data_IF_306913936108
#
_entry.id   IF_306913936108
#
_cell.length_a   1.000
_cell.length_b   1.000
_cell.length_c   1.000
_cell.angle_alpha   90.00
_cell.angle_beta   90.00
_cell.angle_gamma   90.00
#
_symmetry.space_group_name_H-M   'P 1'
#
loop_
_entity.id
_entity.type
_entity.pdbx_description
1 polymer ?
#
# COMPACT_ATOMS: atom_id res chain seq x y z
N UNK A 1 -13.82 20.02 -12.17
CA UNK A 1 -13.61 18.69 -12.22
C UNK A 1 -12.87 18.33 -10.65
N UNK A 2 -12.79 17.13 -10.79
CA UNK A 2 -11.27 16.80 -9.65
C UNK A 2 -10.68 15.75 -10.36
N UNK A 3 -9.21 15.58 -9.82
CA UNK A 3 -8.20 15.11 -10.22
C UNK A 3 -8.46 13.15 -10.21
N UNK A 4 -9.72 13.20 -9.15
CA UNK A 4 -9.55 11.79 -9.22
C UNK A 4 -11.12 10.64 -9.97
N UNK A 5 -11.78 11.68 -10.40
CA UNK A 5 -12.90 11.81 -11.31
C UNK A 5 -12.86 10.48 -12.21
N UNK A 6 -11.61 9.82 -12.74
CA UNK A 6 -11.22 9.09 -14.09
C UNK A 6 -11.39 7.91 -12.76
N UNK A 7 -10.88 7.69 -11.49
CA UNK A 7 -11.52 6.05 -10.56
C UNK A 7 -12.89 5.95 -10.70
N UNK A 8 -13.80 6.92 -11.12
CA UNK A 8 -14.84 6.43 -10.80
C UNK A 8 -15.44 5.50 -11.54
N UNK A 9 -14.38 4.58 -12.56
CA UNK A 9 -15.25 3.82 -13.64
C UNK A 9 -14.21 2.55 -12.93
N UNK A 10 -13.53 2.40 -12.62
CA UNK A 10 -12.33 1.28 -11.36
C UNK A 10 -13.05 0.83 -10.23
N UNK A 11 -13.26 2.09 -9.17
CA UNK A 11 -13.84 2.37 -7.51
C UNK A 11 -14.43 3.29 -7.08
N UNK A 12 -15.68 3.44 -7.43
CA UNK A 12 -16.36 4.45 -6.62
C UNK A 12 -15.61 4.89 -5.12
N UNK A 13 -15.38 4.07 -4.66
CA UNK A 13 -15.07 4.38 -3.21
C UNK A 13 -13.34 5.41 -3.27
N UNK A 14 -12.75 4.71 -4.09
CA UNK A 14 -11.05 5.47 -4.65
C UNK A 14 -11.40 7.13 -4.96
N UNK A 15 -12.50 7.12 -5.84
CA UNK A 15 -12.74 8.35 -6.62
C UNK A 15 -13.30 8.92 -5.53
N UNK A 16 -14.24 8.99 -4.76
CA UNK A 16 -14.92 9.93 -3.51
C UNK A 16 -13.42 10.13 -2.25
N UNK A 17 -12.96 8.92 -1.82
CA UNK A 17 -11.82 9.06 -0.70
C UNK A 17 -10.82 10.50 -1.73
N UNK A 18 -10.04 10.46 -2.98
CA UNK A 18 -9.25 11.57 -3.48
C UNK A 18 -10.11 12.78 -3.54
N UNK A 19 -11.48 12.44 -4.47
CA UNK A 19 -11.70 13.55 -4.24
C UNK A 19 -12.16 14.55 -2.97
N UNK A 20 -12.71 13.68 -2.01
CA UNK A 20 -12.63 14.32 -0.63
C UNK A 20 -11.75 14.44 0.01
N UNK A 21 -10.51 14.28 -0.10
CA UNK A 21 -9.24 15.18 0.15
C UNK A 21 -8.21 15.74 -0.35
N UNK A 22 -8.70 16.03 -2.00
CA UNK A 22 -8.34 17.34 -2.73
C UNK A 22 -9.00 18.84 -1.81
N UNK A 23 -10.59 18.00 -1.95
CA UNK A 23 -11.35 19.15 -1.22
C UNK A 23 -10.97 20.41 -0.34
N UNK A 24 -10.35 18.83 0.55
CA UNK A 24 -10.20 19.40 2.24
C UNK A 24 -8.54 20.34 2.60
N UNK A 25 -7.70 20.15 1.27
CA UNK A 25 -6.77 20.34 1.26
C UNK A 25 -6.44 21.96 1.89
N UNK A 26 -6.89 22.92 1.52
CA UNK A 26 -6.93 24.12 2.15
C UNK A 26 -8.07 24.27 3.36
N UNK A 27 -8.83 23.58 3.25
CA UNK A 27 -10.04 23.68 4.32
C UNK A 27 -9.71 22.94 5.96
N UNK A 28 -9.23 21.57 5.82
CA UNK A 28 -8.75 21.09 6.99
C UNK A 28 -7.73 19.77 6.35
N UNK A 29 -6.06 20.49 6.74
CA UNK A 29 -5.28 19.51 6.04
C UNK A 29 -5.19 18.28 6.83
N UNK A 30 -5.96 18.12 8.27
CA UNK A 30 -5.98 16.83 8.85
C UNK A 30 -7.08 15.61 8.03
N UNK A 31 -8.26 16.03 7.90
CA UNK A 31 -9.05 15.35 6.94
C UNK A 31 -8.80 15.20 5.80
N UNK A 32 -7.63 15.74 5.00
CA UNK A 32 -6.86 15.40 4.37
C UNK A 32 -5.87 14.52 3.97
N UNK A 33 -5.03 13.98 4.80
CA UNK A 33 -4.22 13.03 5.63
C UNK A 33 -4.72 12.11 6.05
N UNK A 34 -6.07 12.08 6.56
CA UNK A 34 -6.90 11.03 7.07
C UNK A 34 -7.66 10.15 5.84
N UNK A 35 -7.94 10.81 4.64
CA UNK A 35 -8.67 10.44 3.76
C UNK A 35 -7.56 9.72 2.64
N UNK A 36 -6.61 10.51 2.49
CA UNK A 36 -5.16 9.83 1.72
C UNK A 36 -4.58 8.79 2.42
N UNK A 37 -4.51 8.84 3.76
CA UNK A 37 -4.05 7.53 4.25
C UNK A 37 -5.62 6.24 3.94
N UNK A 38 -6.61 5.99 3.83
CA UNK A 38 -7.47 5.40 3.50
C UNK A 38 -7.91 5.14 2.03
N UNK A 39 -7.15 6.23 1.49
CA UNK A 39 -7.09 6.17 0.18
C UNK A 39 -5.93 4.98 -0.22
N UNK A 40 -4.98 5.34 0.35
CA UNK A 40 -3.81 4.48 0.14
C UNK A 40 -4.03 2.92 0.55
N UNK A 41 -4.64 2.91 1.59
CA UNK A 41 -5.07 1.24 2.11
C UNK A 41 -6.34 0.48 1.36
N UNK A 42 -7.06 1.68 0.61
CA UNK A 42 -8.49 1.10 -0.17
C UNK A 42 -6.99 0.73 -1.48
N UNK A 43 -6.49 1.36 -2.24
CA UNK A 43 -5.30 0.96 -2.97
C UNK A 43 -4.95 0.10 -3.40
N UNK A 44 -4.06 -0.51 -2.14
CA UNK A 44 -3.58 -1.59 -1.79
C UNK A 44 -4.19 -2.49 -1.48
N UNK A 45 -5.22 -2.68 -0.96
CA UNK A 45 -6.37 -3.66 -0.83
C UNK A 45 -6.90 -4.06 -2.68
N UNK A 46 -7.00 -3.22 -3.32
CA UNK A 46 -7.84 -2.94 -4.55
C UNK A 46 -6.96 -3.75 -5.82
N UNK A 47 -5.27 -3.32 -5.33
CA UNK A 47 -4.32 -4.32 -5.93
C UNK A 47 -3.99 -5.41 -6.16
N UNK A 48 -4.13 -5.73 -4.80
CA UNK A 48 -4.20 -7.53 -4.67
C UNK A 48 -5.36 -8.13 -4.82
N UNK A 49 -7.01 -7.70 -4.74
CA UNK A 49 -7.58 -8.15 -5.70
C UNK A 49 -7.58 -8.38 -7.08
N UNK A 50 -7.04 -7.91 -7.55
CA UNK A 50 -6.61 -7.72 -9.03
C UNK A 50 -5.62 -8.64 -9.42
N UNK A 51 -4.44 -9.10 -8.44
CA UNK A 51 -3.48 -9.89 -8.58
C UNK A 51 -3.88 -11.29 -8.51
N UNK A 52 -5.30 -11.68 -7.70
CA UNK A 52 -5.30 -13.17 -7.15
C UNK A 52 -5.12 -12.91 -5.90
N UNK A 53 -4.29 -11.85 -5.24
CA UNK A 53 -2.95 -12.50 -4.02
C UNK A 53 -3.47 -12.33 -2.85
N UNK A 54 -3.98 -13.46 -2.23
CA UNK A 54 -4.52 -12.98 -0.76
C UNK A 54 -3.65 -12.29 0.04
N UNK A 55 -4.41 -11.29 1.16
CA UNK A 55 -3.90 -10.43 1.75
C UNK A 55 -3.45 -11.38 3.48
N UNK A 56 -3.24 -12.23 3.47
CA UNK A 56 -2.81 -13.28 4.25
C UNK A 56 -1.37 -13.66 4.16
N UNK A 57 -0.48 -13.26 2.71
CA UNK A 57 0.28 -14.20 1.87
C UNK A 57 1.51 -13.33 2.18
N UNK A 58 1.11 -12.25 3.07
CA UNK A 58 2.52 -11.41 3.22
C UNK A 58 2.47 -11.21 4.75
N UNK A 59 1.74 -11.45 5.64
CA UNK A 59 1.48 -11.79 7.08
C UNK A 59 2.32 -12.51 7.28
N UNK A 60 2.66 -13.51 6.93
CA UNK A 60 3.57 -14.40 7.35
C UNK A 60 5.08 -13.74 6.77
N UNK A 61 5.72 -13.37 8.02
CA UNK A 61 7.10 -13.44 7.98
C UNK A 61 7.43 -14.73 8.10
N UNK A 62 8.96 -14.37 7.08
CA UNK A 62 9.69 -15.56 6.29
C UNK A 62 10.04 -16.32 7.91
N UNK A 63 8.86 -17.80 8.27
CA UNK A 63 9.23 -18.64 9.02
C UNK A 63 10.81 -19.20 9.00
N UNK A 64 11.42 -19.00 8.05
CA UNK A 64 12.45 -19.61 7.48
C UNK A 64 13.52 -18.39 7.00
N UNK A 65 14.09 -18.07 8.07
CA UNK A 65 15.20 -17.06 8.32
C UNK A 65 16.60 -17.95 7.78
N UNK A 66 16.55 -19.29 7.70
CA UNK A 66 17.47 -19.98 7.54
C UNK A 66 18.46 -20.27 6.21
N UNK A 67 17.77 -19.03 5.29
CA UNK A 67 18.88 -18.54 4.18
C UNK A 67 19.29 -17.38 4.35
N UNK A 68 18.32 -16.54 5.65
CA UNK A 68 19.70 -15.18 5.81
C UNK A 68 20.87 -15.51 6.38
N UNK A 69 20.84 -16.84 7.20
CA UNK A 69 21.66 -17.53 7.97
C UNK A 69 23.10 -17.74 7.24
N UNK A 70 22.53 -18.21 5.75
CA UNK A 70 23.63 -18.60 4.64
C UNK A 70 24.27 -17.83 4.11
N UNK A 71 23.74 -16.20 3.67
CA UNK A 71 24.41 -15.31 3.11
C UNK A 71 25.47 -14.67 4.07
N UNK A 72 25.19 -14.52 5.96
CA UNK A 72 26.02 -14.03 6.36
C UNK A 72 26.92 -14.96 6.99
N UNK A 73 26.82 -16.20 6.99
CA UNK A 73 28.21 -17.50 6.84
C UNK A 73 29.11 -17.52 5.54
N UNK A 74 28.73 -17.03 4.27
CA UNK A 74 29.24 -16.28 3.04
C UNK A 74 30.36 -15.41 2.82
N UNK A 75 29.35 -14.03 3.84
CA UNK A 75 29.99 -12.86 3.58
C UNK A 75 30.96 -13.20 5.12
N UNK A 76 31.21 -13.81 5.74
CA UNK A 76 31.99 -14.07 7.05
C UNK A 76 33.17 -14.72 6.56
N UNK A 77 32.94 -15.51 5.63
CA UNK A 77 34.26 -16.98 5.44
C UNK A 77 34.83 -16.31 4.29
N UNK A 78 34.26 -15.07 3.21
CA UNK A 78 34.88 -14.78 2.18
C UNK A 78 36.03 -13.49 2.50
N UNK A 79 36.36 -13.26 3.76
CA UNK A 79 36.86 -12.23 4.50
C UNK A 79 38.21 -12.48 5.18
N UNK A 80 38.23 -13.82 5.25
CA UNK A 80 39.58 -14.41 5.71
C UNK A 80 40.47 -15.03 4.55
#
# INVERSE_FOLDING_TARGET
MSNFSFLQAYSPLLANLGQTAERNIHEDPNTTLIKLRLFGETMTKFMYALEELDEDEIIHEPSDNRHLDEYHFHIINERS
#
